data_IF_294312119508
#
_entry.id   IF_294312119508
#
_cell.length_a   1.000
_cell.length_b   1.000
_cell.length_c   1.000
_cell.angle_alpha   90.00
_cell.angle_beta   90.00
_cell.angle_gamma   90.00
#
_symmetry.space_group_name_H-M   'P 1'
#
loop_
_entity.id
_entity.type
_entity.pdbx_description
1 polymer ?
#
# COMPACT_ATOMS: atom_id res chain seq x y z
N UNK A 1 -1.18 21.64 -5.37
CA UNK A 1 -0.52 20.41 -5.73
C UNK A 1 0.05 20.00 -6.93
N UNK A 2 0.50 20.89 -7.36
CA UNK A 2 1.28 21.31 -8.42
C UNK A 2 2.82 20.77 -9.08
N UNK A 3 3.20 20.53 -8.22
CA UNK A 3 5.09 20.07 -7.61
C UNK A 3 5.67 18.87 -7.86
N UNK A 4 4.86 17.60 -7.62
CA UNK A 4 6.05 16.74 -7.31
C UNK A 4 5.22 15.27 -8.49
N UNK A 5 4.66 15.85 -9.52
CA UNK A 5 3.58 14.75 -10.24
C UNK A 5 3.66 15.18 -11.54
N UNK A 6 4.24 14.02 -12.83
CA UNK A 6 4.24 14.29 -13.83
C UNK A 6 2.95 14.06 -14.23
N UNK A 7 1.53 13.96 -14.15
CA UNK A 7 0.60 14.35 -14.04
C UNK A 7 -0.01 15.51 -14.65
N UNK A 8 -1.09 15.86 -15.78
CA UNK A 8 -1.57 16.55 -15.86
C UNK A 8 -2.52 17.20 -14.54
N UNK A 9 -2.70 18.41 -14.43
CA UNK A 9 -4.21 18.86 -13.84
C UNK A 9 -5.39 18.70 -13.86
N UNK A 10 -5.75 18.01 -15.40
CA UNK A 10 -6.68 17.20 -15.16
C UNK A 10 -6.99 15.97 -14.94
N UNK A 11 -5.94 14.91 -14.59
CA UNK A 11 -5.96 13.72 -14.30
C UNK A 11 -5.51 13.95 -13.09
N UNK A 12 -5.18 14.88 -11.94
CA UNK A 12 -5.19 15.42 -10.55
C UNK A 12 -6.44 15.54 -10.26
N UNK A 13 -7.42 16.46 -10.87
CA UNK A 13 -8.46 16.62 -10.25
C UNK A 13 -9.94 15.43 -10.41
N UNK A 14 -9.31 14.58 -11.82
CA UNK A 14 -10.15 13.25 -11.59
C UNK A 14 -9.87 12.17 -10.50
N UNK A 15 -8.73 12.26 -10.34
CA UNK A 15 -8.11 11.48 -9.04
C UNK A 15 -8.53 11.88 -7.98
N UNK A 16 -8.74 13.06 -7.63
CA UNK A 16 -9.55 13.85 -6.42
C UNK A 16 -10.82 13.44 -6.15
N UNK A 17 -11.45 13.58 -7.34
CA UNK A 17 -12.59 13.25 -7.44
C UNK A 17 -13.38 11.74 -7.68
N UNK A 18 -12.50 11.30 -7.73
CA UNK A 18 -12.46 9.48 -7.80
C UNK A 18 -12.62 8.96 -6.53
N UNK A 19 -11.41 9.45 -5.78
CA UNK A 19 -10.92 9.04 -4.63
C UNK A 19 -11.35 9.90 -3.63
N UNK A 20 -11.27 11.22 -3.20
CA UNK A 20 -12.53 11.78 -2.17
C UNK A 20 -13.64 12.91 -2.14
N UNK A 21 -14.12 11.89 -3.02
CA UNK A 21 -15.77 12.63 -3.32
C UNK A 21 -16.54 12.70 -2.13
N UNK A 22 -17.54 13.13 -1.94
CA UNK A 22 -18.07 13.02 -0.79
C UNK A 22 -18.69 11.63 0.03
N UNK A 23 -18.89 10.98 -0.79
CA UNK A 23 -19.49 9.78 -0.57
C UNK A 23 -18.06 8.53 0.28
N UNK A 24 -16.95 8.74 -1.22
CA UNK A 24 -15.99 8.23 -0.92
C UNK A 24 -15.03 8.24 0.36
N UNK A 25 -14.88 9.40 0.77
CA UNK A 25 -14.53 10.27 1.19
C UNK A 25 -15.20 9.53 3.07
N UNK A 26 -16.68 9.64 2.96
CA UNK A 26 -17.29 9.26 4.03
C UNK A 26 -16.94 7.75 4.38
N UNK A 27 -17.14 6.77 3.26
CA UNK A 27 -16.64 5.50 3.06
C UNK A 27 -15.27 5.14 3.98
N UNK A 28 -14.73 5.75 3.53
CA UNK A 28 -12.80 5.94 4.04
C UNK A 28 -13.21 6.09 5.79
N UNK A 29 -13.52 7.33 6.03
CA UNK A 29 -13.71 7.65 7.41
C UNK A 29 -14.48 6.60 8.48
N UNK A 30 -15.47 5.89 7.87
CA UNK A 30 -15.95 5.17 8.91
C UNK A 30 -15.23 2.98 8.57
N UNK A 31 -14.15 3.37 8.19
CA UNK A 31 -13.50 2.13 7.83
C UNK A 31 -12.38 2.18 8.68
N UNK A 32 -12.13 0.93 9.45
CA UNK A 32 -11.59 0.74 11.01
C UNK A 32 -10.22 0.53 10.31
N UNK A 33 -9.89 0.04 8.84
CA UNK A 33 -8.32 -0.48 8.32
C UNK A 33 -8.07 0.62 7.80
N UNK A 34 -8.76 1.79 7.85
CA UNK A 34 -8.13 2.95 7.22
C UNK A 34 -7.69 3.91 8.10
N UNK A 35 -6.23 4.51 8.42
CA UNK A 35 -5.78 5.45 8.99
C UNK A 35 -5.62 6.66 8.13
N UNK A 36 -6.44 8.32 8.29
CA UNK A 36 -6.56 9.12 8.31
C UNK A 36 -5.65 10.38 8.86
N UNK A 37 -4.84 10.46 8.70
CA UNK A 37 -4.06 11.96 9.71
C UNK A 37 -4.09 13.21 8.60
N UNK A 38 -4.08 14.42 9.63
CA UNK A 38 -3.83 15.66 8.84
C UNK A 38 -2.61 16.59 9.63
N UNK A 39 -2.08 17.48 8.95
CA UNK A 39 -1.25 18.18 10.08
C UNK A 39 -2.26 19.86 9.37
N UNK A 40 -1.57 20.44 10.44
CA UNK A 40 -2.32 21.95 10.38
C UNK A 40 -0.71 22.69 10.80
N UNK A 41 -1.04 23.91 10.73
CA UNK A 41 -0.25 25.00 10.50
C UNK A 41 -0.92 26.24 10.45
N UNK A 42 -0.60 26.84 11.39
CA UNK A 42 -1.65 28.37 11.69
C UNK A 42 -2.88 28.72 11.39
N UNK A 43 -3.64 27.20 11.77
CA UNK A 43 -5.08 26.58 11.58
C UNK A 43 -5.56 26.15 10.45
N UNK A 44 -4.54 26.15 8.93
CA UNK A 44 -4.70 25.84 7.63
C UNK A 44 -4.38 24.47 8.01
N UNK A 45 -4.68 23.68 6.75
CA UNK A 45 -4.39 21.96 6.44
C UNK A 45 -2.81 22.35 6.15
N UNK A 46 -1.78 21.95 6.35
CA UNK A 46 -0.50 22.05 5.67
C UNK A 46 -0.17 20.52 5.15
N UNK A 47 -1.23 19.84 5.40
CA UNK A 47 -0.56 18.32 4.66
C UNK A 47 -1.94 17.22 5.31
N UNK A 48 -1.48 16.02 4.95
CA UNK A 48 -2.22 14.54 5.55
C UNK A 48 -1.41 13.28 4.57
N UNK A 49 -1.70 12.25 5.36
CA UNK A 49 -1.63 10.87 4.90
C UNK A 49 -3.31 9.92 5.09
N UNK A 50 -2.71 9.53 3.88
CA UNK A 50 -3.95 8.04 4.10
C UNK A 50 -2.74 6.57 4.19
N UNK A 51 -3.26 6.09 5.27
CA UNK A 51 -2.84 4.59 5.20
C UNK A 51 -3.81 3.70 5.48
N UNK A 52 -3.53 1.95 5.01
CA UNK A 52 -4.15 0.78 5.43
C UNK A 52 -3.68 -0.22 5.97
N UNK A 53 -4.40 -0.50 7.41
CA UNK A 53 -3.65 -1.84 7.47
C UNK A 53 -4.23 -3.07 7.15
N UNK A 54 -3.49 -4.45 6.82
CA UNK A 54 -3.98 -5.02 6.30
C UNK A 54 -3.22 -6.51 7.33
N UNK A 55 -3.60 -7.21 7.47
CA UNK A 55 -2.66 -8.19 8.71
C UNK A 55 -1.52 -7.22 9.27
N UNK A 56 -0.35 -7.86 9.48
CA UNK A 56 0.84 -6.93 10.05
C UNK A 56 1.45 -6.02 8.83
N UNK A 57 0.87 -5.53 7.99
CA UNK A 57 1.37 -4.72 7.21
C UNK A 57 0.55 -3.40 7.06
N UNK A 58 1.34 -1.79 7.50
CA UNK A 58 0.68 -0.74 7.13
C UNK A 58 1.10 0.00 5.77
N UNK A 59 0.30 0.22 4.67
CA UNK A 59 0.42 0.90 3.60
C UNK A 59 0.32 2.25 3.83
N UNK A 60 1.11 3.26 3.62
CA UNK A 60 1.12 4.87 3.61
C UNK A 60 1.12 5.15 1.47
N UNK A 61 -0.64 5.33 1.48
CA UNK A 61 -0.88 5.00 0.25
C UNK A 61 -0.62 6.75 -0.03
N UNK A 62 -0.84 7.58 0.67
CA UNK A 62 -0.68 9.24 0.60
C UNK A 62 0.08 9.84 1.58
N UNK A 63 1.33 10.53 1.73
CA UNK A 63 1.73 11.38 2.45
C UNK A 63 2.14 12.70 1.71
N UNK A 64 1.40 13.81 1.76
CA UNK A 64 1.38 15.11 0.99
C UNK A 64 1.04 15.71 2.04
N UNK A 65 2.31 16.77 1.76
CA UNK A 65 2.59 18.51 2.38
C UNK A 65 2.38 19.33 1.05
N UNK A 66 1.90 20.36 1.18
CA UNK A 66 1.67 21.47 0.33
C UNK A 66 2.50 22.03 0.30
N UNK A 67 3.18 22.57 -1.34
CA UNK A 67 3.86 23.71 -1.05
C UNK A 67 4.66 24.55 -0.27
N UNK A 68 3.88 25.04 -0.62
CA UNK A 68 4.67 26.19 0.73
C UNK A 68 4.62 25.90 2.17
N UNK A 69 4.19 24.89 2.49
CA UNK A 69 4.35 24.33 4.13
C UNK A 69 6.00 22.99 3.77
N UNK A 70 6.16 22.79 2.37
CA UNK A 70 7.46 22.22 2.12
C UNK A 70 8.83 22.85 3.05
N UNK A 71 9.99 21.65 3.18
CA UNK A 71 11.17 21.89 3.54
C UNK A 71 11.33 22.58 5.23
N UNK A 72 10.26 22.11 6.30
CA UNK A 72 10.19 22.85 7.31
C UNK A 72 10.04 21.34 8.24
N UNK A 73 10.09 20.39 8.08
CA UNK A 73 9.86 19.13 8.43
C UNK A 73 8.78 18.73 8.70
N UNK A 74 7.66 19.14 8.68
CA UNK A 74 5.87 18.53 8.67
C UNK A 74 5.56 17.04 7.78
N UNK A 75 6.93 16.70 6.85
CA UNK A 75 6.68 15.32 6.37
C UNK A 75 7.30 14.27 6.60
N UNK A 76 8.15 14.54 7.48
CA UNK A 76 8.98 13.52 8.30
C UNK A 76 7.98 13.52 9.95
N UNK A 77 7.35 14.52 10.21
CA UNK A 77 6.96 14.79 11.72
C UNK A 77 5.34 13.88 10.98
N UNK A 78 4.48 14.31 10.21
CA UNK A 78 3.79 13.60 9.31
C UNK A 78 3.47 12.10 9.45
N UNK A 79 5.09 11.15 8.91
CA UNK A 79 5.37 10.17 8.15
C UNK A 79 5.67 9.66 9.63
N UNK A 80 6.10 10.13 10.87
CA UNK A 80 6.59 9.27 12.49
C UNK A 80 5.07 9.46 13.12
N UNK A 81 4.44 9.89 12.84
CA UNK A 81 3.09 10.05 13.71
C UNK A 81 2.40 9.10 12.87
N UNK A 82 1.95 8.81 11.86
CA UNK A 82 1.24 7.74 10.97
C UNK A 82 1.59 6.39 11.01
N UNK A 83 3.35 5.92 11.79
CA UNK A 83 4.00 5.08 11.60
C UNK A 83 3.84 4.47 12.94
N UNK A 84 3.76 5.60 13.75
CA UNK A 84 3.42 4.94 15.00
C UNK A 84 2.13 4.48 15.50
N UNK A 85 1.13 5.13 14.56
CA UNK A 85 -0.64 4.90 14.57
C UNK A 85 -0.41 3.20 14.31
N UNK A 86 0.05 3.26 13.56
CA UNK A 86 0.19 2.05 12.50
C UNK A 86 0.66 0.86 13.04
N UNK A 87 1.69 0.82 13.65
CA UNK A 87 1.84 0.06 14.71
C UNK A 87 1.41 -0.39 15.85
N UNK A 88 0.69 0.46 16.58
CA UNK A 88 -0.70 0.51 17.80
C UNK A 88 -1.62 0.04 16.99
N UNK A 89 -1.90 -0.17 15.85
CA UNK A 89 -2.90 -1.26 14.99
C UNK A 89 -2.21 -2.60 14.84
N UNK A 90 -0.81 -2.91 15.29
CA UNK A 90 -0.87 -4.27 14.83
C UNK A 90 0.18 -4.15 13.32
N UNK A 91 0.17 -3.40 12.93
CA UNK A 91 1.33 -3.25 11.44
C UNK A 91 2.65 -3.44 12.20
N UNK A 92 3.43 -4.71 11.73
CA UNK A 92 4.62 -4.67 12.18
C UNK A 92 5.49 -4.51 11.00
N UNK A 93 5.59 -4.46 10.04
CA UNK A 93 5.93 -3.70 8.53
C UNK A 93 5.11 -2.05 7.95
N UNK A 94 5.94 -1.40 7.76
CA UNK A 94 5.30 -0.35 7.35
C UNK A 94 6.14 0.06 5.97
N UNK A 95 5.34 0.38 5.00
CA UNK A 95 5.38 0.50 3.81
C UNK A 95 4.67 1.75 3.12
N UNK A 96 6.05 2.50 2.40
CA UNK A 96 5.95 3.50 1.39
C UNK A 96 5.26 3.51 0.04
N UNK A 97 4.91 3.95 -0.57
CA UNK A 97 3.77 3.69 -1.88
C UNK A 97 4.41 4.92 -2.47
N UNK A 98 4.62 5.00 -3.94
CA UNK A 98 4.87 6.39 -4.55
C UNK A 98 4.94 6.16 -5.79
N UNK A 99 4.36 6.81 -6.54
CA UNK A 99 4.60 6.65 -8.52
C UNK A 99 6.33 7.04 -8.96
N UNK A 100 6.50 5.64 -9.69
CA UNK A 100 8.14 5.98 -9.70
C UNK A 100 8.50 7.23 -10.46
N UNK A 101 7.49 7.94 -11.15
CA UNK A 101 8.28 9.50 -11.66
C UNK A 101 8.08 10.86 -10.66
N UNK A 102 7.70 10.10 -9.03
CA UNK A 102 7.58 10.94 -8.60
C UNK A 102 8.87 10.98 -7.49
N UNK A 103 10.07 11.74 -8.41
CA UNK A 103 11.64 11.45 -7.72
C UNK A 103 11.99 12.16 -6.35
N UNK A 104 10.85 13.34 -6.04
CA UNK A 104 10.40 13.54 -4.64
C UNK A 104 10.26 12.98 -3.46
N UNK A 105 9.15 12.53 -4.03
CA UNK A 105 8.50 11.22 -3.00
C UNK A 105 9.23 10.05 -2.79
N UNK A 106 10.16 9.60 -4.00
CA UNK A 106 10.88 8.64 -3.98
C UNK A 106 12.26 9.02 -2.75
N UNK A 107 12.75 10.00 -2.95
CA UNK A 107 14.03 10.65 -2.00
C UNK A 107 13.15 11.08 -0.49
N UNK A 108 12.23 10.74 -0.59
CA UNK A 108 11.68 11.08 0.65
C UNK A 108 11.49 10.19 1.35
N UNK A 109 11.47 9.32 0.90
CA UNK A 109 11.28 7.51 1.42
C UNK A 109 12.45 6.63 1.73
N UNK A 110 13.55 6.95 0.91
CA UNK A 110 14.60 6.77 1.04
C UNK A 110 15.42 7.26 2.60
N UNK A 111 15.03 8.99 2.57
CA UNK A 111 15.39 9.76 3.78
C UNK A 111 14.74 9.03 5.06
N UNK A 112 13.94 8.47 4.79
CA UNK A 112 13.13 7.93 6.21
C UNK A 112 13.88 6.52 6.50
N UNK A 113 14.72 6.32 5.70
CA UNK A 113 15.58 4.95 6.05
C UNK A 113 14.72 3.64 5.54
N UNK A 114 13.84 4.01 4.16
CA UNK A 114 13.02 2.66 3.83
C UNK A 114 13.47 2.38 2.59
N UNK A 115 14.08 1.15 2.44
CA UNK A 115 14.32 0.45 0.88
C UNK A 115 13.88 0.30 -0.07
N UNK A 116 14.08 0.34 -1.08
CA UNK A 116 12.90 0.06 -2.52
C UNK A 116 12.91 -1.35 -2.43
N UNK A 117 11.91 -2.06 -2.58
CA UNK A 117 12.02 -3.70 -2.66
C UNK A 117 11.09 -4.09 -3.87
N UNK A 118 9.99 -3.38 -4.12
CA UNK A 118 9.91 -3.51 -5.99
C UNK A 118 8.86 -2.87 -6.24
N UNK A 119 8.12 -3.35 -7.47
CA UNK A 119 7.09 -2.48 -8.28
C UNK A 119 5.77 -3.00 -8.03
N UNK A 120 4.62 -1.81 -7.86
CA UNK A 120 3.52 -2.16 -8.25
C UNK A 120 3.05 -1.56 -9.48
N UNK A 121 1.57 -1.56 -9.44
CA UNK A 121 0.59 -0.69 -10.36
C UNK A 121 -0.25 0.02 -9.89
N UNK A 122 -0.30 0.73 -10.43
CA UNK A 122 -1.77 1.59 -10.08
C UNK A 122 -2.72 2.34 -11.05
N UNK A 123 -3.44 2.21 -11.24
CA UNK A 123 -4.65 2.93 -11.97
C UNK A 123 -5.21 4.32 -11.48
N UNK A 124 -4.99 5.57 -12.33
CA UNK A 124 -5.28 6.78 -12.45
C UNK A 124 -5.91 6.96 -13.76
N UNK A 125 -7.45 7.85 -13.63
CA UNK A 125 -7.70 8.12 -14.79
C UNK A 125 -7.73 7.19 -15.74
N UNK A 126 -8.28 5.85 -15.63
CA UNK A 126 -8.16 4.77 -16.62
C UNK A 126 -6.61 4.78 -16.88
N UNK A 127 -5.85 5.08 -16.58
CA UNK A 127 -4.44 4.81 -16.86
C UNK A 127 -3.72 4.35 -15.92
N UNK A 128 -2.71 3.05 -16.50
CA UNK A 128 -1.92 2.98 -15.29
C UNK A 128 -0.45 3.02 -14.89
N UNK A 129 -0.16 3.09 -14.45
CA UNK A 129 1.24 3.82 -13.08
C UNK A 129 1.61 2.84 -12.71
N UNK A 130 3.58 3.01 -12.90
CA UNK A 130 4.40 1.89 -12.25
C UNK A 130 4.39 3.06 -10.48
N UNK A 131 4.24 2.31 -9.66
CA UNK A 131 4.53 2.66 -8.02
C UNK A 131 5.67 2.09 -7.63
N UNK A 132 6.50 2.78 -7.37
CA UNK A 132 7.34 2.14 -6.23
C UNK A 132 7.13 1.55 -4.97
N UNK A 133 7.65 0.18 -4.31
CA UNK A 133 7.31 0.22 -3.18
C UNK A 133 8.83 0.03 -2.31
N UNK A 134 8.46 0.90 -1.03
CA UNK A 134 9.54 1.12 -0.38
C UNK A 134 8.97 0.20 1.32
N UNK A 135 9.90 -0.30 1.93
CA UNK A 135 9.47 -1.04 3.67
C UNK A 135 10.80 -0.12 4.49
N UNK A 136 10.61 -0.23 5.14
CA UNK A 136 11.52 0.10 6.35
C UNK A 136 12.43 -1.93 6.79
N UNK A 137 13.95 -1.73 6.75
CA UNK A 137 14.46 -2.68 6.74
C UNK A 137 14.16 -4.22 7.54
N UNK A 138 13.44 -3.98 8.82
CA UNK A 138 12.94 -4.54 9.55
C UNK A 138 11.39 -5.84 8.80
N UNK A 139 11.24 -5.20 8.33
CA UNK A 139 9.70 -5.39 7.38
C UNK A 139 9.84 -5.88 6.25
N UNK A 140 11.25 -6.44 5.94
CA UNK A 140 11.61 -7.49 4.51
C UNK A 140 11.83 -8.47 5.37
N UNK A 141 10.79 -9.70 5.46
CA UNK A 141 10.28 -11.06 6.05
C UNK A 141 9.99 -12.07 4.86
N UNK A 142 11.13 -12.38 4.54
CA UNK A 142 10.96 -13.80 3.68
C UNK A 142 11.06 -14.52 4.69
N UNK A 143 10.15 -15.85 4.54
CA UNK A 143 10.03 -16.81 5.51
C UNK A 143 10.31 -18.41 4.81
N UNK A 144 11.21 -18.90 4.69
CA UNK A 144 11.06 -20.34 3.85
C UNK A 144 9.64 -21.13 4.50
N UNK A 145 9.01 -22.02 3.18
CA UNK A 145 7.88 -22.80 3.77
C UNK A 145 8.23 -24.11 2.54
N UNK A 146 7.96 -25.41 2.92
CA UNK A 146 7.52 -26.33 2.13
C UNK A 146 6.30 -26.78 1.96
N UNK A 147 6.66 -27.03 0.10
CA UNK A 147 5.23 -27.45 -0.38
C UNK A 147 5.67 -28.38 -1.19
N UNK A 148 4.82 -29.70 -1.27
CA UNK A 148 5.17 -30.51 -2.16
C UNK A 148 6.96 -31.29 -2.18
N UNK A 149 7.29 -31.55 -0.69
CA UNK A 149 8.76 -32.04 -0.31
C UNK A 149 9.86 -30.23 -0.98
N UNK A 150 9.24 -29.16 -1.67
CA UNK A 150 10.22 -28.87 -2.22
C UNK A 150 10.22 -27.25 -1.18
N UNK A 151 11.24 -26.34 -1.20
CA UNK A 151 11.40 -24.81 -0.28
C UNK A 151 10.84 -24.16 -1.53
N UNK A 152 9.66 -23.15 -0.57
CA UNK A 152 9.22 -21.59 -1.57
C UNK A 152 9.46 -20.83 -0.38
N UNK A 153 8.73 -19.94 -0.89
CA UNK A 153 9.37 -18.28 -0.03
C UNK A 153 8.40 -17.64 0.24
N UNK A 154 7.78 -17.14 1.07
CA UNK A 154 6.49 -16.27 1.71
C UNK A 154 7.21 -14.93 2.16
N UNK A 155 6.83 -14.21 0.91
CA UNK A 155 7.45 -12.47 1.22
C UNK A 155 6.16 -12.16 2.00
N UNK A 156 6.63 -11.61 3.09
CA UNK A 156 5.45 -10.69 4.05
C UNK A 156 5.32 -9.28 3.89
N UNK A 157 6.28 -9.48 2.66
CA UNK A 157 6.47 -7.51 2.15
C UNK A 157 5.56 -7.47 1.14
N UNK A 158 5.65 -8.39 0.24
CA UNK A 158 4.44 -8.25 -1.33
C UNK A 158 3.01 -8.82 -0.62
N UNK A 159 2.04 -8.16 -0.19
CA UNK A 159 0.78 -8.66 0.15
C UNK A 159 -0.09 -7.47 -0.86
N UNK A 160 -1.52 -9.13 -1.15
CA UNK A 160 -2.50 -8.32 -1.43
C UNK A 160 -3.25 -8.13 0.12
N UNK A 161 -4.46 -7.04 -0.53
CA UNK A 161 -5.29 -7.29 0.57
C UNK A 161 -6.70 -8.18 0.35
N UNK A 162 -6.94 -8.96 1.17
CA UNK A 162 -8.25 -9.71 1.32
C UNK A 162 -9.24 -9.49 2.34
N UNK A 163 -10.66 -10.16 1.98
CA UNK A 163 -11.73 -9.92 3.13
C UNK A 163 -11.83 -10.14 4.19
N UNK A 164 -10.94 -11.57 4.53
CA UNK A 164 -10.96 -11.74 6.06
C UNK A 164 -9.51 -11.68 6.34
N UNK A 165 -8.40 -11.82 5.63
CA UNK A 165 -6.85 -11.47 6.04
C UNK A 165 -5.80 -11.23 4.83
N UNK A 166 -4.56 -10.82 5.03
CA UNK A 166 -4.42 -10.68 4.07
C UNK A 166 -3.79 -11.68 2.66
N UNK A 167 -2.73 -11.46 1.74
CA UNK A 167 -2.68 -12.61 1.07
C UNK A 167 -1.06 -11.98 0.58
N UNK A 168 0.19 -12.86 1.41
CA UNK A 168 1.32 -12.65 1.01
C UNK A 168 1.32 -13.61 -0.41
N UNK A 169 3.07 -13.34 -1.37
CA UNK A 169 3.12 -14.13 -2.64
C UNK A 169 4.16 -14.75 -1.75
N UNK A 170 3.90 -15.90 -2.52
CA UNK A 170 5.19 -17.08 -2.71
C UNK A 170 5.53 -17.09 -3.35
N UNK A 171 6.82 -17.35 -3.41
CA UNK A 171 8.31 -17.26 -4.70
C UNK A 171 8.71 -18.66 -4.24
N UNK A 172 9.28 -19.25 -5.51
CA UNK A 172 9.86 -20.55 -6.08
C UNK A 172 11.48 -20.32 -5.34
N UNK A 173 11.66 -19.17 -5.54
CA UNK A 173 13.22 -18.91 -4.85
C UNK A 173 12.90 -18.01 -4.00
N UNK A 174 14.63 -17.50 -2.98
CA UNK A 174 14.97 -16.36 -1.95
C UNK A 174 14.76 -15.03 -2.76
N UNK A 175 15.01 -15.51 -4.64
CA UNK A 175 15.70 -14.15 -4.73
C UNK A 175 14.60 -13.48 -5.43
N UNK A 176 13.08 -13.93 -5.17
CA UNK A 176 11.49 -13.55 -5.66
C UNK A 176 11.45 -13.57 -7.11
N UNK A 177 12.01 -13.90 -7.86
CA UNK A 177 12.13 -13.99 -9.22
C UNK A 177 10.90 -14.58 -9.99
N UNK A 178 10.50 -15.98 -9.34
CA UNK A 178 9.33 -16.95 -9.32
C UNK A 178 8.19 -16.78 -9.07
N UNK A 179 7.56 -16.32 -9.39
CA UNK A 179 5.99 -16.28 -8.48
C UNK A 179 5.67 -17.78 -8.37
N UNK A 180 5.19 -18.55 -7.36
CA UNK A 180 4.31 -19.63 -7.26
C UNK A 180 2.64 -19.27 -6.60
N UNK A 181 2.63 -18.51 -6.30
CA UNK A 181 1.48 -18.37 -5.93
C UNK A 181 1.07 -17.66 -4.69
N UNK A 182 -0.01 -18.24 -3.61
CA UNK A 182 -0.24 -16.43 -2.45
C UNK A 182 -0.54 -17.71 -1.26
N UNK A 183 -0.15 -17.22 -0.07
CA UNK A 183 -0.12 -17.89 1.02
C UNK A 183 -1.10 -17.49 1.88
N UNK A 184 -2.39 -17.71 2.38
CA UNK A 184 -3.70 -16.50 2.70
C UNK A 184 -3.56 -16.18 4.31
N UNK A 185 -3.07 -15.37 4.72
CA UNK A 185 -3.10 -14.81 6.05
C UNK A 185 -4.42 -15.17 7.47
N UNK A 186 -5.19 -15.86 6.79
CA UNK A 186 -6.73 -15.74 7.25
C UNK A 186 -6.52 -16.70 7.95
N UNK A 187 -6.51 -17.88 7.21
CA UNK A 187 -6.06 -19.45 7.17
C UNK A 187 -5.44 -20.65 7.12
N UNK A 188 -3.57 -19.99 7.18
CA UNK A 188 -3.01 -20.38 6.86
C UNK A 188 -2.55 -21.52 5.47
N UNK A 189 -3.41 -20.87 5.12
CA UNK A 189 -2.95 -22.16 3.42
C UNK A 189 -3.23 -21.83 2.13
N UNK A 190 -2.32 -22.27 1.25
CA UNK A 190 -1.55 -21.97 0.15
C UNK A 190 -2.73 -22.25 -1.15
N UNK A 191 -2.96 -20.79 -2.02
CA UNK A 191 -3.77 -20.50 -2.55
C UNK A 191 -2.95 -20.24 -4.34
N UNK A 192 -3.23 -21.18 -5.12
CA UNK A 192 -1.92 -21.75 -6.30
C UNK A 192 -3.00 -20.98 -7.74
N UNK A 193 -4.47 -20.81 -7.66
CA UNK A 193 -5.29 -20.77 -8.41
C UNK A 193 -6.18 -19.75 -8.66
N UNK A 194 -6.30 -18.61 -9.96
CA UNK A 194 -6.81 -17.46 -9.53
C UNK A 194 -8.39 -18.38 -10.39
N UNK A 195 -9.49 -17.88 -10.33
CA UNK A 195 -10.55 -17.95 -11.26
C UNK A 195 -10.37 -17.59 -12.50
N UNK A 196 -11.33 -17.56 -13.55
CA UNK A 196 -11.40 -17.57 -15.39
C UNK A 196 -11.77 -16.20 -14.67
N UNK A 197 -11.99 -15.30 -14.18
CA UNK A 197 -12.02 -14.00 -14.18
C UNK A 197 -10.60 -12.90 -13.31
N UNK A 198 -9.34 -13.64 -12.65
CA UNK A 198 -8.74 -13.20 -12.15
C UNK A 198 -8.68 -12.47 -10.99
N UNK A 199 -10.01 -13.40 -10.41
CA UNK A 199 -10.07 -13.47 -8.80
C UNK A 199 -9.21 -14.22 -8.19
N UNK A 200 -8.84 -13.83 -7.10
CA UNK A 200 -7.95 -14.51 -6.09
C UNK A 200 -8.97 -14.49 -5.09
N UNK A 201 -9.27 -16.73 -4.45
CA UNK A 201 -10.20 -16.61 -3.55
C UNK A 201 -9.45 -18.15 -2.87
N UNK A 202 -9.80 -17.48 -1.64
CA UNK A 202 -8.83 -18.99 -0.78
C UNK A 202 -10.03 -19.93 -0.78
N UNK A 203 -9.67 -20.98 -1.03
CA UNK A 203 -11.23 -22.34 -1.09
C UNK A 203 -11.41 -22.83 0.29
N UNK A 204 -10.66 -22.82 1.37
CA UNK A 204 -10.65 -22.95 2.77
C UNK A 204 -11.47 -22.21 3.32
N UNK A 205 -11.04 -21.21 3.27
CA UNK A 205 -12.03 -20.18 4.29
C UNK A 205 -12.66 -18.98 3.79
N UNK A 206 -13.12 -18.87 3.00
CA UNK A 206 -13.47 -17.68 1.66
C UNK A 206 -13.04 -16.54 1.38
N UNK A 207 -11.58 -15.99 1.74
CA UNK A 207 -11.09 -14.74 1.97
C UNK A 207 -10.96 -14.54 0.61
N UNK A 208 -11.05 -13.47 -0.22
CA UNK A 208 -11.16 -13.34 -1.35
C UNK A 208 -10.22 -11.96 -1.28
N UNK A 209 -9.91 -11.57 -2.49
CA UNK A 209 -9.14 -10.61 -2.58
C UNK A 209 -9.97 -9.63 -2.67
N UNK A 210 -9.91 -8.65 -2.05
CA UNK A 210 -10.24 -6.97 -2.02
C UNK A 210 -9.65 -6.31 -3.36
N UNK A 211 -10.54 -5.58 -3.81
CA UNK A 211 -9.97 -4.59 -4.82
C UNK A 211 -8.94 -3.44 -4.33
N UNK A 212 -7.96 -3.38 -4.73
CA UNK A 212 -6.91 -2.38 -4.72
C UNK A 212 -7.81 -1.17 -4.70
N UNK A 213 -7.08 -0.32 -4.12
CA UNK A 213 -7.65 1.26 -3.87
C UNK A 213 -8.16 1.60 -5.42
N UNK A 214 -7.80 1.57 -6.00
CA UNK A 214 -7.58 1.65 -7.79
C UNK A 214 -8.41 0.93 -8.60
N UNK A 215 -9.15 -0.14 -8.20
CA UNK A 215 -10.13 -1.35 -8.84
C UNK A 215 -11.29 -1.22 -8.39
N UNK A 216 -11.67 -0.27 -7.16
CA UNK A 216 -12.95 -0.08 -6.95
C UNK A 216 -14.21 0.59 -7.65
N UNK A 217 -13.50 1.20 -8.75
CA UNK A 217 -14.32 2.43 -9.51
C UNK A 217 -14.81 1.65 -10.66
N UNK A 218 -14.85 0.24 -10.86
CA UNK A 218 -15.68 -0.83 -11.77
C UNK A 218 -16.90 -1.58 -10.80
N UNK A 219 -17.32 -0.88 -10.27
CA UNK A 219 -18.30 -2.14 -9.17
C UNK A 219 -19.36 -0.80 -9.05
#
# INVERSE_FOLDING_TARGET
MEASYSLSPSTIENAIRQWYGVDRFAEKVDDDDVLLLVVEEDGETAGFSESVVSGDRGDIHWLHVAAMYRGQGLGRQLYEETRERLEKRGAETICGLVLADNSEGNRFWENQGLTMVGEGSVEIDGNAFVENVYVDEEGVDVRPIVIDDNEHYIDRSDVDRGSEGPFYTVYIDEARENKYGYYCGACENLVTSMDAMGRLECKECGNALKPSRWDAAYM
#
